data_IF_770656833638
#
_entry.id   IF_770656833638
#
_cell.length_a   1.000
_cell.length_b   1.000
_cell.length_c   1.000
_cell.angle_alpha   90.00
_cell.angle_beta   90.00
_cell.angle_gamma   90.00
#
_symmetry.space_group_name_H-M   'P 1'
#
loop_
_entity.id
_entity.type
_entity.pdbx_description
1 polymer ?
#
# COMPACT_ATOMS: atom_id res chain seq x y z
N UNK A 1 -0.19 -12.26 -10.12
CA UNK A 1 -1.23 -10.74 -9.54
C UNK A 1 -2.41 -10.96 -10.25
N UNK A 2 -3.36 -10.40 -9.81
CA UNK A 2 -4.52 -10.12 -10.46
C UNK A 2 -4.53 -8.70 -10.02
N UNK A 3 -5.20 -8.09 -10.79
CA UNK A 3 -5.98 -6.35 -10.52
C UNK A 3 -7.08 -6.77 -9.63
N UNK A 4 -7.31 -6.06 -8.47
CA UNK A 4 -8.59 -6.40 -7.61
C UNK A 4 -9.78 -5.24 -8.22
N UNK A 5 -10.55 -6.50 -9.09
CA UNK A 5 -11.94 -5.93 -10.16
C UNK A 5 -13.19 -6.05 -8.83
N UNK A 6 -12.75 -6.89 -8.02
CA UNK A 6 -14.24 -7.32 -7.52
C UNK A 6 -13.97 -7.99 -6.14
N UNK A 7 -14.50 -7.40 -5.26
CA UNK A 7 -14.58 -7.36 -3.75
C UNK A 7 -14.48 -8.90 -2.99
N UNK A 8 -15.46 -9.74 -4.28
CA UNK A 8 -15.15 -11.34 -3.80
C UNK A 8 -13.94 -12.11 -4.24
N UNK A 9 -12.52 -11.43 -4.67
CA UNK A 9 -11.23 -11.93 -4.90
C UNK A 9 -10.55 -11.59 -3.38
N UNK A 10 -11.49 -11.12 -2.46
CA UNK A 10 -10.50 -10.41 -1.26
C UNK A 10 -11.21 -12.16 -0.45
N UNK A 11 -10.17 -12.83 0.42
CA UNK A 11 -10.51 -13.71 1.29
C UNK A 11 -9.71 -13.31 2.52
N UNK A 12 -10.28 -13.96 3.71
CA UNK A 12 -9.10 -13.52 4.84
C UNK A 12 -8.35 -14.04 4.68
N UNK A 13 -7.10 -13.37 4.77
CA UNK A 13 -5.65 -13.76 5.29
C UNK A 13 -5.11 -13.68 3.81
N UNK A 14 -5.77 -13.53 3.21
CA UNK A 14 -4.92 -12.86 1.69
C UNK A 14 -4.01 -11.70 1.61
N UNK A 15 -3.20 -11.58 0.78
CA UNK A 15 -2.36 -10.53 0.25
C UNK A 15 -3.21 -9.53 -1.21
N UNK A 16 -2.79 -8.37 -0.65
CA UNK A 16 -3.19 -6.95 -1.31
C UNK A 16 -2.36 -6.19 -1.52
N UNK A 17 -1.49 -5.93 -2.67
CA UNK A 17 -0.78 -5.19 -2.78
C UNK A 17 -0.79 -3.83 -3.54
N UNK A 18 -0.71 -2.60 -3.14
CA UNK A 18 -0.98 -1.15 -4.05
C UNK A 18 0.30 -0.97 -4.38
N UNK A 19 -0.10 -0.31 -5.66
CA UNK A 19 1.10 0.11 -6.85
C UNK A 19 0.55 1.36 -7.45
N UNK A 20 0.86 2.60 -7.04
CA UNK A 20 0.48 4.33 -7.39
C UNK A 20 2.09 4.65 -7.68
N UNK A 21 2.34 4.72 -9.42
CA UNK A 21 3.67 5.98 -9.15
C UNK A 21 4.63 5.01 -8.57
N UNK A 22 5.45 5.86 -7.54
CA UNK A 22 7.10 5.38 -6.89
C UNK A 22 6.11 4.29 -5.43
N UNK A 23 4.72 4.57 -5.05
CA UNK A 23 4.48 4.17 -3.60
C UNK A 23 4.24 2.79 -4.22
N UNK A 24 4.27 2.29 -2.75
CA UNK A 24 3.88 0.55 -2.95
C UNK A 24 3.74 -0.46 -1.64
N UNK A 25 2.51 -0.32 -1.08
CA UNK A 25 2.53 -0.78 0.07
C UNK A 25 2.31 -2.12 -0.08
N UNK A 26 2.24 -3.34 1.03
CA UNK A 26 1.56 -4.45 1.06
C UNK A 26 0.75 -4.94 2.14
N UNK A 27 -0.54 -5.33 2.30
CA UNK A 27 -1.53 -5.17 3.23
C UNK A 27 -1.97 -6.70 2.99
N UNK A 28 -2.14 -7.18 4.10
CA UNK A 28 -3.29 -8.34 4.53
C UNK A 28 -5.01 -8.07 5.28
N UNK A 29 -5.40 -8.65 4.11
CA UNK A 29 -6.74 -8.48 4.34
C UNK A 29 -7.58 -9.14 5.31
N UNK A 30 -8.29 -8.67 6.23
CA UNK A 30 -8.92 -9.08 7.31
C UNK A 30 -10.42 -9.24 7.23
N UNK A 31 -11.25 -8.07 6.93
CA UNK A 31 -12.70 -8.25 7.03
C UNK A 31 -13.32 -6.81 6.58
N UNK A 32 -13.95 -6.81 6.21
CA UNK A 32 -15.48 -5.73 5.89
C UNK A 32 -15.31 -5.25 7.28
N UNK A 33 -15.33 -3.75 7.13
CA UNK A 33 -15.75 -2.49 8.19
C UNK A 33 -17.36 -3.28 9.17
N UNK A 34 -17.37 -3.94 10.17
CA UNK A 34 -18.56 -4.18 10.85
C UNK A 34 -20.03 -3.00 10.85
N UNK A 35 -19.40 -2.12 10.75
CA UNK A 35 -20.60 -0.87 11.10
C UNK A 35 -20.69 -0.07 9.46
N UNK A 36 -19.69 -0.46 8.40
CA UNK A 36 -19.67 0.05 7.66
C UNK A 36 -19.47 -0.57 6.03
N UNK A 37 -20.49 -1.36 5.44
CA UNK A 37 -20.35 -2.33 4.04
C UNK A 37 -19.20 -1.60 3.17
N UNK A 38 -19.20 -0.28 3.08
CA UNK A 38 -18.07 0.25 1.84
C UNK A 38 -16.70 0.17 2.24
N UNK A 39 -16.63 -0.05 3.31
CA UNK A 39 -14.97 -0.06 3.78
C UNK A 39 -14.72 -1.28 4.18
N UNK A 40 -13.18 -1.37 4.10
CA UNK A 40 -12.41 -2.58 4.20
C UNK A 40 -11.46 -2.71 5.11
N UNK A 41 -10.84 -4.04 5.81
CA UNK A 41 -10.49 -3.44 6.97
C UNK A 41 -8.85 -4.30 6.66
N UNK A 42 -7.38 -3.63 6.59
CA UNK A 42 -6.61 -4.53 6.20
C UNK A 42 -5.23 -4.07 7.57
N UNK A 43 -4.65 -4.80 7.56
CA UNK A 43 -3.30 -4.90 8.53
C UNK A 43 -2.07 -3.88 7.30
N UNK A 44 -2.01 -3.07 7.81
CA UNK A 44 -0.19 -2.64 7.12
C UNK A 44 1.06 -3.58 6.84
N UNK A 45 1.24 -4.17 6.50
CA UNK A 45 2.54 -4.57 6.71
C UNK A 45 3.81 -3.94 7.09
N UNK A 46 3.69 -2.98 6.68
CA UNK A 46 4.64 -1.88 7.23
C UNK A 46 4.60 -1.41 8.62
N UNK A 47 3.29 -1.31 9.09
CA UNK A 47 3.51 -0.78 10.57
C UNK A 47 2.77 -1.20 11.53
N UNK A 48 2.53 -2.39 10.89
CA UNK A 48 1.18 -3.23 11.55
C UNK A 48 -0.08 -3.11 11.83
N UNK A 49 -0.30 -2.11 11.70
CA UNK A 49 -1.50 -1.19 12.41
C UNK A 49 -2.92 -1.76 10.98
N UNK A 50 -3.88 -1.26 12.22
CA UNK A 50 -5.17 -1.91 11.00
C UNK A 50 -5.53 -0.39 10.46
N UNK A 51 -5.63 -0.53 9.22
CA UNK A 51 -5.95 0.36 7.94
C UNK A 51 -7.64 -0.12 7.53
N UNK A 52 -8.50 1.22 7.36
CA UNK A 52 -9.59 0.78 6.46
C UNK A 52 -9.24 1.58 4.97
N UNK A 53 -9.89 0.85 3.63
CA UNK A 53 -10.17 1.17 2.76
C UNK A 53 -10.89 1.51 1.96
N UNK A 54 -11.61 2.29 1.30
CA UNK A 54 -12.51 2.62 0.86
C UNK A 54 -12.71 1.49 -0.21
N UNK A 55 -14.05 1.29 -0.99
CA UNK A 55 -14.19 0.51 -2.11
C UNK A 55 -14.05 0.71 -2.86
N UNK A 56 -14.29 2.13 -3.29
CA UNK A 56 -13.85 2.91 -4.36
C UNK A 56 -12.55 2.96 -4.57
N UNK A 57 -11.66 3.32 -3.74
CA UNK A 57 -10.33 2.87 -3.73
C UNK A 57 -10.05 1.68 -3.86
N UNK A 58 -9.98 0.75 -3.46
CA UNK A 58 -9.50 -0.68 -3.83
C UNK A 58 -10.11 -1.27 -5.26
N UNK A 59 -10.96 -0.33 -5.81
CA UNK A 59 -11.83 -0.69 -7.44
C UNK A 59 -10.69 -0.01 -8.54
N UNK A 60 -9.99 0.89 -7.73
CA UNK A 60 -9.11 1.85 -8.69
C UNK A 60 -8.54 1.46 -9.77
N UNK A 61 -7.64 0.36 -9.73
CA UNK A 61 -6.75 -0.19 -10.65
C UNK A 61 -5.61 -0.47 -10.23
N UNK A 62 -5.23 0.33 -8.78
CA UNK A 62 -3.78 -0.07 -8.19
C UNK A 62 -3.72 -1.07 -7.24
N UNK A 63 -4.47 -1.18 -6.79
CA UNK A 63 -4.54 -2.65 -5.95
C UNK A 63 -4.52 -4.13 -6.85
N UNK A 64 -3.89 -4.85 -6.24
CA UNK A 64 -3.39 -6.22 -6.74
C UNK A 64 -3.73 -7.13 -5.42
N UNK A 65 -4.56 -8.57 -6.02
CA UNK A 65 -4.72 -9.51 -5.26
C UNK A 65 -3.01 -10.77 -5.66
N UNK A 66 -2.43 -11.27 -4.15
CA UNK A 66 -1.91 -11.84 -4.57
C UNK A 66 -0.80 -12.02 -3.68
N UNK A 67 -0.06 -12.85 -3.05
CA UNK A 67 1.27 -12.52 -2.50
C UNK A 67 2.17 -11.88 -3.18
N UNK A 68 2.90 -10.88 -2.69
CA UNK A 68 4.52 -10.49 -3.43
C UNK A 68 5.52 -11.40 -2.48
N UNK A 69 6.60 -11.51 -2.84
CA UNK A 69 7.87 -11.86 -1.85
C UNK A 69 7.59 -10.47 -1.32
N UNK A 70 7.56 -10.47 0.19
CA UNK A 70 7.98 -9.75 1.52
C UNK A 70 9.31 -9.08 1.11
N UNK A 71 10.44 -9.70 0.75
CA UNK A 71 12.46 -9.45 0.26
C UNK A 71 11.37 -8.30 -0.85
N UNK A 72 10.99 -8.59 -1.92
CA UNK A 72 10.76 -7.77 -3.17
C UNK A 72 10.05 -6.43 -2.31
N UNK A 73 9.34 -6.40 -1.98
CA UNK A 73 8.28 -5.46 -1.57
C UNK A 73 9.25 -4.31 -0.25
N UNK A 74 9.83 -5.22 0.74
CA UNK A 74 11.04 -4.33 1.48
C UNK A 74 12.11 -3.41 0.44
N UNK A 75 13.06 -4.31 -0.58
CA UNK A 75 14.02 -3.49 -1.09
C UNK A 75 12.97 -2.43 -2.07
N UNK A 76 11.56 -2.75 -2.25
CA UNK A 76 10.97 -1.60 -3.17
C UNK A 76 10.65 -0.31 -2.24
N UNK A 77 10.19 -0.20 -1.19
CA UNK A 77 10.00 0.55 -0.21
C UNK A 77 11.30 1.43 0.51
N UNK A 78 12.52 0.36 0.54
CA UNK A 78 13.94 0.86 0.59
C UNK A 78 14.46 1.93 -0.17
N UNK A 79 14.25 1.57 -1.93
CA UNK A 79 14.19 2.69 -2.55
C UNK A 79 13.84 3.61 -2.84
N UNK A 80 12.10 3.91 -2.46
CA UNK A 80 11.41 4.67 -2.24
C UNK A 80 11.18 5.79 -1.36
N UNK A 81 12.40 4.89 0.03
CA UNK A 81 12.72 5.94 0.98
C UNK A 81 14.24 6.66 0.43
N UNK A 82 15.06 5.98 0.10
CA UNK A 82 16.03 6.31 -0.48
C UNK A 82 16.02 7.64 -1.11
N UNK A 83 15.10 7.70 -2.50
CA UNK A 83 14.79 8.82 -3.13
C UNK A 83 14.32 10.31 -2.26
N UNK A 84 13.22 9.65 -1.05
CA UNK A 84 12.54 10.68 -0.61
C UNK A 84 13.86 11.78 0.13
N UNK A 85 14.68 10.72 0.63
CA UNK A 85 16.13 11.51 1.39
C UNK A 85 17.20 11.87 0.77
N UNK A 86 16.98 12.09 -0.43
CA UNK A 86 17.54 12.62 -1.29
C UNK A 86 17.17 13.85 -1.80
N UNK A 87 15.79 13.65 -1.94
CA UNK A 87 14.53 14.94 -2.78
C UNK A 87 15.01 16.05 -1.06
N UNK A 88 14.72 15.52 -0.18
CA UNK A 88 15.31 16.12 1.33
C UNK A 88 16.32 16.90 0.89
N UNK A 89 17.44 16.13 1.31
CA UNK A 89 18.43 16.79 0.85
C UNK A 89 18.77 17.87 0.27
N UNK A 90 18.43 17.60 -0.91
CA UNK A 90 18.34 18.46 -2.15
C UNK A 90 17.86 20.12 -1.63
N UNK A 91 16.65 19.84 -0.90
CA UNK A 91 15.83 21.11 -0.69
C UNK A 91 16.74 21.74 0.09
N UNK A 92 17.28 21.01 1.36
CA UNK A 92 17.86 21.55 2.45
C UNK A 92 19.04 22.40 1.63
N UNK A 93 19.73 21.66 0.76
CA UNK A 93 20.65 23.05 0.25
C UNK A 93 20.36 24.27 -0.76
N UNK A 94 19.00 23.92 -1.21
CA UNK A 94 18.42 24.96 -1.85
C UNK A 94 17.74 25.96 -0.87
N UNK A 95 17.79 25.66 0.43
CA UNK A 95 17.34 26.63 1.49
C UNK A 95 18.46 27.16 2.20
N UNK A 96 19.43 26.14 2.39
CA UNK A 96 20.41 27.32 2.37
C UNK A 96 21.31 28.16 1.82
N UNK A 97 21.10 28.47 0.39
CA UNK A 97 21.60 28.52 -0.46
C UNK A 97 21.06 30.09 -1.03
N UNK A 98 19.78 30.59 -0.08
CA UNK A 98 19.20 31.06 0.06
C UNK A 98 19.36 32.51 1.12
#
# INVERSE_FOLDING_TARGET
MEVLKDISQLTKGCGVTFIKNDDFHYYEYLMVHPNRDTYFLFIDNWSQEVVRIYINDLLSGDYYVGKYDLIFVMEKRKDFFRRMIKNCDKRIEELKSK
#
